data_IF_692540693762
#
_entry.id   IF_692540693762
#
_cell.length_a   1.000
_cell.length_b   1.000
_cell.length_c   1.000
_cell.angle_alpha   90.00
_cell.angle_beta   90.00
_cell.angle_gamma   90.00
#
_symmetry.space_group_name_H-M   'P 1'
#
loop_
_entity.id
_entity.type
_entity.pdbx_description
1 polymer ?
#
# COMPACT_ATOMS: atom_id res chain seq x y z
N UNK A 1 -12.98 -10.60 -8.45
CA UNK A 1 -12.18 -11.12 -8.05
C UNK A 1 -11.68 -9.93 -7.20
N UNK A 2 -11.51 -10.56 -5.81
CA UNK A 2 -11.36 -9.45 -4.84
C UNK A 2 -9.40 -8.88 -5.07
N UNK A 3 -9.80 -7.70 -4.92
CA UNK A 3 -8.19 -7.08 -4.87
C UNK A 3 -7.49 -7.34 -3.90
N UNK A 4 -6.50 -7.99 -4.32
CA UNK A 4 -5.30 -7.87 -2.54
C UNK A 4 -4.67 -6.41 -2.05
N UNK A 5 -4.31 -6.09 -0.57
CA UNK A 5 -3.78 -4.96 -0.07
C UNK A 5 -2.95 -5.60 0.75
N UNK A 6 -1.80 -4.87 0.56
CA UNK A 6 -1.08 -5.40 1.83
C UNK A 6 -0.82 -3.64 2.67
N UNK A 7 -1.14 -4.32 3.81
CA UNK A 7 -0.63 -3.09 4.60
C UNK A 7 0.15 -2.86 5.73
N UNK A 8 1.35 -2.21 5.65
CA UNK A 8 2.27 -1.87 6.28
C UNK A 8 2.30 -0.75 7.71
N UNK A 9 2.41 -0.90 8.70
CA UNK A 9 2.52 -0.25 9.79
C UNK A 9 3.16 -0.76 11.11
N UNK A 10 3.91 -0.05 12.00
CA UNK A 10 4.48 -0.63 13.08
C UNK A 10 3.56 -0.67 14.00
N UNK A 11 2.43 0.17 13.95
CA UNK A 11 1.43 0.77 15.46
C UNK A 11 0.34 -0.49 15.02
N UNK A 12 0.04 -1.45 15.70
CA UNK A 12 -0.69 -2.71 16.23
C UNK A 12 -2.37 -2.05 15.66
N UNK A 13 -2.52 -1.61 16.41
CA UNK A 13 -3.59 -0.57 16.05
C UNK A 13 -4.04 -0.40 14.96
N UNK A 14 -3.15 0.28 14.34
CA UNK A 14 -3.51 1.19 12.31
C UNK A 14 -3.75 -0.10 12.20
N UNK A 15 -3.03 -0.97 12.34
CA UNK A 15 -3.03 -2.41 11.60
C UNK A 15 -4.33 -3.46 11.49
N UNK A 16 -4.63 -3.19 12.96
CA UNK A 16 -6.07 -4.27 13.24
C UNK A 16 -7.48 -2.95 12.63
N UNK A 17 -7.51 -1.18 12.93
CA UNK A 17 -8.77 -1.02 12.54
C UNK A 17 -8.52 -0.77 10.47
N UNK A 18 -7.63 -0.29 10.42
CA UNK A 18 -7.27 -0.15 8.82
C UNK A 18 -7.83 -1.72 8.26
N UNK A 19 -7.36 -2.94 8.28
CA UNK A 19 -7.85 -3.82 7.81
C UNK A 19 -8.97 -4.43 8.29
N UNK A 20 -9.88 -4.12 9.10
CA UNK A 20 -10.86 -4.35 9.43
C UNK A 20 -11.83 -3.36 8.42
N UNK A 21 -11.86 -2.37 8.41
CA UNK A 21 -12.40 -1.55 7.23
C UNK A 21 -12.51 -2.44 6.36
N UNK A 22 -11.20 -2.46 5.76
CA UNK A 22 -10.93 -2.95 4.24
C UNK A 22 -11.73 -4.36 4.22
N UNK A 23 -11.22 -4.91 5.36
CA UNK A 23 -11.71 -6.79 4.90
C UNK A 23 -13.72 -6.40 4.64
N UNK A 24 -13.91 -5.48 5.70
CA UNK A 24 -15.81 -5.16 5.28
C UNK A 24 -16.22 -4.76 3.68
N UNK A 25 -14.89 -3.96 3.09
CA UNK A 25 -15.25 -3.37 1.80
C UNK A 25 -15.06 -5.12 0.88
N UNK A 26 -14.82 -5.90 1.21
CA UNK A 26 -14.25 -6.89 0.19
C UNK A 26 -12.91 -7.81 -0.34
N UNK A 27 -12.09 -6.43 0.44
CA UNK A 27 -11.03 -6.88 -0.70
C UNK A 27 -10.19 -7.76 0.96
N UNK A 28 -8.80 -8.24 0.18
CA UNK A 28 -8.12 -9.22 0.63
C UNK A 28 -6.82 -8.19 1.38
N UNK A 29 -6.85 -8.47 2.77
CA UNK A 29 -5.39 -7.76 3.50
C UNK A 29 -4.85 -8.46 4.03
N UNK A 30 -3.57 -8.58 3.66
CA UNK A 30 -2.26 -8.97 4.51
C UNK A 30 -1.18 -8.03 5.05
N UNK A 31 -0.75 -8.00 5.94
CA UNK A 31 -0.60 -7.17 6.82
C UNK A 31 0.93 -7.31 7.17
N UNK A 32 2.14 -6.28 7.88
CA UNK A 32 3.30 -6.16 8.16
C UNK A 32 3.73 -4.90 8.82
N UNK A 33 4.48 -5.60 9.70
CA UNK A 33 4.82 -4.79 10.95
C UNK A 33 6.17 -4.08 10.59
N UNK A 34 6.50 -4.23 9.60
CA UNK A 34 8.16 -3.63 9.20
C UNK A 34 7.92 -3.71 7.43
N UNK A 35 9.25 -2.97 6.93
CA UNK A 35 9.77 -2.78 5.59
C UNK A 35 10.31 -4.20 5.50
N UNK A 36 11.26 -5.26 5.63
CA UNK A 36 11.72 -6.15 5.36
C UNK A 36 10.26 -7.44 5.54
N UNK A 37 9.81 -7.10 6.86
CA UNK A 37 8.68 -8.35 6.92
C UNK A 37 7.28 -7.85 5.27
N UNK A 38 7.43 -6.97 5.07
CA UNK A 38 6.68 -6.41 3.87
C UNK A 38 7.12 -6.57 2.72
N UNK A 39 8.35 -6.48 2.77
CA UNK A 39 9.19 -7.67 0.94
C UNK A 39 8.88 -8.73 0.86
N UNK A 40 8.52 -9.79 2.21
CA UNK A 40 8.46 -10.98 2.27
C UNK A 40 7.12 -11.52 1.61
N UNK A 41 6.21 -10.97 2.72
CA UNK A 41 4.32 -10.72 2.27
C UNK A 41 4.32 -10.18 0.79
N UNK A 42 4.75 -9.36 0.03
CA UNK A 42 4.33 -8.86 -1.38
C UNK A 42 4.82 -9.72 -2.15
N UNK A 43 6.04 -10.27 -1.85
CA UNK A 43 6.68 -11.25 -3.25
C UNK A 43 5.13 -12.84 -2.97
N UNK A 44 4.85 -12.78 -1.92
CA UNK A 44 4.16 -14.59 -1.80
C UNK A 44 2.76 -13.74 -2.14
N UNK A 45 1.88 -12.78 -1.76
CA UNK A 45 0.54 -12.31 -2.12
C UNK A 45 0.56 -11.25 -3.28
N UNK A 46 1.49 -10.81 -3.55
CA UNK A 46 1.90 -10.00 -5.08
C UNK A 46 0.47 -9.23 -5.04
N UNK A 47 0.54 -7.99 -4.22
CA UNK A 47 -0.76 -7.49 -3.87
C UNK A 47 -0.82 -5.99 -5.36
N UNK A 48 -2.65 -5.78 -5.04
CA UNK A 48 -2.65 -4.63 -6.07
C UNK A 48 -2.06 -3.23 -5.43
N UNK A 49 -2.16 -3.08 -4.58
CA UNK A 49 -1.76 -1.73 -3.72
C UNK A 49 -1.13 -2.65 -2.26
N UNK A 50 -0.36 -1.47 -1.83
CA UNK A 50 0.52 -1.26 -0.56
C UNK A 50 0.30 0.42 -0.26
N UNK A 51 -0.51 -0.09 1.31
CA UNK A 51 -0.42 0.85 2.34
C UNK A 51 0.47 0.94 2.76
N UNK A 52 1.54 2.13 2.55
CA UNK A 52 3.01 1.71 3.38
C UNK A 52 2.90 2.66 4.35
N UNK A 53 3.40 2.82 5.97
CA UNK A 53 3.64 3.99 7.08
C UNK A 53 5.36 4.37 6.04
N UNK A 54 5.74 5.66 6.21
CA UNK A 54 6.55 6.01 5.70
C UNK A 54 7.98 5.99 7.12
N UNK A 55 7.21 6.02 8.47
CA UNK A 55 8.36 5.86 9.72
C UNK A 55 8.62 4.61 10.37
N UNK A 56 8.89 3.79 10.28
CA UNK A 56 9.18 2.55 11.11
C UNK A 56 10.90 2.34 10.97
N UNK A 57 10.23 1.52 11.88
CA UNK A 57 12.17 0.83 12.59
C UNK A 57 12.61 -0.19 11.62
N UNK A 58 13.97 -0.52 11.46
CA UNK A 58 14.47 -1.60 10.51
C UNK A 58 14.72 -1.22 9.06
N UNK A 59 13.42 -1.06 8.67
CA UNK A 59 13.60 -0.04 7.07
C UNK A 59 12.40 0.45 7.06
N UNK A 60 12.68 1.67 6.73
CA UNK A 60 11.50 3.09 6.51
C UNK A 60 11.06 2.81 5.34
N UNK A 61 9.65 3.73 5.30
CA UNK A 61 8.86 3.02 4.48
C UNK A 61 9.47 3.67 2.58
N UNK A 62 10.36 4.67 2.50
CA UNK A 62 11.00 5.26 1.39
C UNK A 62 12.23 3.92 0.93
N UNK A 63 12.85 3.60 1.78
CA UNK A 63 13.47 1.99 1.53
C UNK A 63 12.91 1.10 0.87
N UNK A 64 12.06 0.75 1.50
CA UNK A 64 10.78 -0.17 1.41
C UNK A 64 10.50 -0.32 -0.13
N UNK A 65 9.54 1.03 -0.26
CA UNK A 65 9.24 1.36 -1.57
C UNK A 65 10.34 1.18 -2.76
N UNK A 66 11.33 1.69 -2.71
CA UNK A 66 12.94 1.84 -3.56
C UNK A 66 13.06 0.49 -3.39
N UNK A 67 12.92 -0.92 -2.59
CA UNK A 67 12.97 -2.37 -2.84
C UNK A 67 11.88 -2.74 -3.97
N UNK A 68 10.92 -2.12 -3.56
CA UNK A 68 9.80 -2.86 -4.38
C UNK A 68 9.53 -2.08 -5.83
N UNK A 69 10.34 -1.09 -6.11
CA UNK A 69 10.30 -0.45 -7.20
C UNK A 69 11.27 -1.25 -8.01
N UNK A 70 12.60 -2.14 -7.28
CA UNK A 70 13.57 -2.42 -8.00
C UNK A 70 13.30 -4.17 -8.40
N UNK A 71 12.26 -4.49 -7.51
CA UNK A 71 12.18 -5.96 -7.37
C UNK A 71 11.22 -6.20 -9.22
N UNK A 72 11.44 -6.82 -9.80
CA UNK A 72 10.59 -7.26 -10.93
C UNK A 72 9.08 -7.82 -11.19
N UNK A 73 8.62 -8.49 -9.90
CA UNK A 73 7.67 -8.71 -10.09
C UNK A 73 6.38 -8.06 -9.46
N UNK A 74 7.10 -6.53 -8.52
CA UNK A 74 6.55 -5.77 -7.54
C UNK A 74 6.63 -4.78 -8.06
N UNK A 75 7.22 -4.37 -9.31
CA UNK A 75 7.44 -2.86 -9.61
C UNK A 75 6.36 -2.35 -9.99
N UNK A 76 5.04 -2.75 -10.64
CA UNK A 76 4.22 -2.42 -11.41
C UNK A 76 2.96 -1.83 -10.03
N UNK A 77 3.49 -2.54 -8.63
CA UNK A 77 2.22 -2.40 -7.72
C UNK A 77 2.20 -0.97 -7.01
N UNK A 78 0.71 -0.39 -7.01
CA UNK A 78 0.25 0.81 -6.48
C UNK A 78 1.19 0.97 -4.82
N UNK A 79 1.51 2.04 -4.49
CA UNK A 79 2.25 2.48 -3.36
C UNK A 79 1.91 3.61 -2.66
N UNK A 80 0.90 3.83 -1.70
CA UNK A 80 0.22 4.76 -0.67
C UNK A 80 0.99 5.45 0.46
N UNK A 81 1.87 6.12 0.52
CA UNK A 81 2.22 5.89 2.01
C UNK A 81 1.43 6.86 2.66
N UNK A 82 1.44 6.15 4.05
CA UNK A 82 0.65 6.61 5.61
C UNK A 82 1.70 7.65 5.79
N UNK A 83 2.10 9.06 5.80
CA UNK A 83 2.79 10.29 6.85
C UNK A 83 1.53 10.71 7.88
N UNK A 84 3.22 10.94 8.77
CA UNK A 84 2.53 11.90 9.99
C UNK A 84 1.95 13.35 9.57
N UNK A 85 1.23 14.20 9.89
CA UNK A 85 0.61 15.69 9.13
C UNK A 85 2.52 15.99 9.67
N UNK A 86 2.80 17.32 9.07
CA UNK A 86 4.30 18.16 8.90
C UNK A 86 4.76 17.37 8.27
N UNK A 87 4.97 16.45 7.80
CA UNK A 87 6.20 15.32 7.15
C UNK A 87 6.34 15.82 5.61
N UNK A 88 6.08 17.08 5.62
CA UNK A 88 6.14 17.57 3.97
C UNK A 88 7.52 17.12 3.24
N UNK A 89 8.58 17.04 3.66
CA UNK A 89 9.24 16.54 3.28
C UNK A 89 9.89 15.22 2.89
N UNK A 90 9.60 14.33 3.79
CA UNK A 90 9.20 12.75 3.60
C UNK A 90 8.35 12.45 2.52
N UNK A 91 7.08 13.43 2.32
CA UNK A 91 6.23 13.06 0.92
C UNK A 91 7.08 13.52 -0.28
N UNK A 92 8.10 14.24 -0.41
CA UNK A 92 8.10 14.77 -1.56
C UNK A 92 9.89 13.34 -1.80
N UNK A 93 10.47 13.40 -0.55
CA UNK A 93 11.26 11.62 -0.75
C UNK A 93 10.66 10.79 -0.94
N UNK A 94 8.88 10.75 -0.87
CA UNK A 94 8.90 8.87 -1.12
C UNK A 94 7.78 9.34 -2.77
N UNK A 95 7.54 10.36 -3.32
CA UNK A 95 7.90 10.21 -4.39
C UNK A 95 8.79 10.29 -5.27
N UNK A 96 9.92 10.54 -4.95
CA UNK A 96 11.21 10.32 -5.51
C UNK A 96 11.40 9.06 -5.47
N UNK A 97 10.76 8.38 -4.59
CA UNK A 97 10.97 6.79 -4.22
C UNK A 97 10.25 6.07 -5.55
N UNK A 98 9.34 7.13 -5.91
CA UNK A 98 8.03 6.14 -6.66
C UNK A 98 6.93 5.43 -6.38
N UNK A 99 6.65 6.47 -5.02
CA UNK A 99 5.08 6.34 -4.70
C UNK A 99 4.24 7.19 -5.41
N UNK A 100 2.85 6.46 -5.15
CA UNK A 100 1.81 6.95 -6.57
C UNK A 100 0.71 7.87 -5.99
N UNK A 101 0.51 7.97 -4.28
CA UNK A 101 -0.06 8.79 -3.58
C UNK A 101 0.32 8.83 -2.16
N UNK A 102 -0.34 9.68 -0.94
CA UNK A 102 -0.01 9.96 0.34
C UNK A 102 -1.52 9.82 0.49
N UNK A 103 -2.02 9.46 2.11
CA UNK A 103 -2.41 9.85 3.03
C UNK A 103 -2.21 10.52 3.95
N UNK A 104 -2.74 11.72 4.82
CA UNK A 104 -2.24 11.53 6.08
C UNK A 104 -2.38 11.42 7.25
N UNK A 105 -2.21 10.87 8.54
CA UNK A 105 -2.17 10.50 9.71
C UNK A 105 -2.92 12.12 10.47
N UNK A 106 -3.84 11.43 11.19
CA UNK A 106 -4.84 10.42 11.96
C UNK A 106 -5.38 10.20 10.40
N UNK A 107 -5.37 8.65 10.53
CA UNK A 107 -6.38 8.31 8.94
C UNK A 107 -7.46 8.70 9.53
N UNK A 108 -8.61 9.65 8.23
CA UNK A 108 -10.03 8.88 8.11
C UNK A 108 -10.28 8.28 7.34
N UNK A 109 -11.00 7.28 8.04
CA UNK A 109 -11.55 5.80 6.96
C UNK A 109 -11.97 6.05 5.73
N UNK A 110 -13.40 6.70 5.81
CA UNK A 110 -13.64 7.51 4.87
C UNK A 110 -12.95 7.68 3.85
N UNK A 111 -11.93 8.56 3.81
CA UNK A 111 -11.42 8.61 2.69
C UNK A 111 -10.44 7.69 2.58
N UNK A 112 -9.84 7.12 3.40
CA UNK A 112 -9.17 6.16 3.01
C UNK A 112 -9.63 4.95 2.17
N UNK A 113 -10.72 4.58 2.50
CA UNK A 113 -11.87 3.70 1.71
C UNK A 113 -12.11 4.38 0.21
N UNK A 114 -12.30 5.34 0.38
CA UNK A 114 -12.74 6.04 -1.15
C UNK A 114 -11.07 6.17 -2.15
N UNK A 115 -10.23 6.40 -0.99
CA UNK A 115 -9.30 6.68 -1.70
C UNK A 115 -8.62 5.12 -2.91
N UNK A 116 -8.77 4.04 -1.90
CA UNK A 116 -8.02 2.66 -2.44
C UNK A 116 -9.50 2.28 -3.39
N UNK A 117 -10.62 2.60 -3.06
CA UNK A 117 -11.37 1.87 -4.29
C UNK A 117 -10.92 2.83 -5.25
N UNK A 118 -10.41 4.44 -5.58
CA UNK A 118 -10.37 5.34 -6.68
C UNK A 118 -9.00 4.74 -7.38
N UNK A 119 -8.26 3.93 -6.61
CA UNK A 119 -7.01 3.69 -7.14
C UNK A 119 -7.37 2.65 -7.27
N UNK A 120 -7.91 1.58 -6.92
CA UNK A 120 -8.24 -0.11 -7.33
C UNK A 120 -8.96 -0.13 -8.71
N UNK A 121 -9.97 0.89 -8.96
CA UNK A 121 -10.55 1.24 -10.15
C UNK A 121 -9.99 1.15 -11.32
N UNK A 122 -9.02 2.39 -11.12
CA UNK A 122 -7.94 3.05 -12.13
C UNK A 122 -7.19 1.45 -12.42
N UNK A 123 -6.61 0.64 -11.41
CA UNK A 123 -5.74 -0.16 -11.77
C UNK A 123 -6.56 -1.47 -12.88
N UNK A 124 -7.70 -1.36 -12.28
CA UNK A 124 -8.44 -2.46 -13.25
C UNK A 124 -9.09 -1.94 -15.32
N UNK A 125 -9.17 -0.46 -14.88
CA UNK A 125 -9.30 0.41 -16.18
C UNK A 125 -8.07 0.23 -16.80
N UNK A 126 -6.99 0.37 -16.68
CA UNK A 126 -5.43 0.40 -17.34
C UNK A 126 -5.27 -1.18 -17.65
N UNK A 127 -5.66 -2.12 -16.78
CA UNK A 127 -5.36 -3.42 -17.29
C UNK A 127 -5.84 -3.84 -18.78
N UNK A 128 -5.21 -3.90 -19.45
CA UNK A 128 -5.73 -4.80 -20.73
C UNK A 128 -6.45 -5.37 -20.50
N UNK A 129 -7.79 -6.36 -21.35
CA UNK A 129 -8.96 -6.72 -20.91
C UNK A 129 -8.40 -8.33 -20.83
N UNK A 130 -8.36 -8.84 -19.52
CA UNK A 130 -8.41 -10.54 -19.49
C UNK A 130 -8.74 -11.17 -20.33
N UNK A 131 -7.79 -12.07 -20.95
CA UNK A 131 -8.34 -12.48 -22.34
C UNK A 131 -9.40 -13.51 -21.39
N UNK A 132 -10.92 -13.30 -22.71
CA UNK A 132 -11.67 -14.82 -21.20
C UNK A 132 -10.89 -15.89 -21.51
N UNK A 133 -11.29 -16.80 -20.00
CA UNK A 133 -10.64 -17.88 -19.94
C UNK A 133 -11.16 -18.99 -21.29
N UNK A 134 -10.43 -19.40 -21.72
CA UNK A 134 -11.00 -20.33 -22.76
C UNK A 134 -11.69 -21.13 -22.06
#
# INVERSE_FOLDING_TARGET
>A
MSHRILLVDDEVDILEFVRYNLVREGYEVFTAENGAEALKVAAECRPHLILLDMMMPVMDGAQTCRAIRRNPVLKDTMVVFLSALGEEGQQLAGFDVGADDYLTKPIKMKLLVSRVQAILKRIDADRPPEKAPA
#
